data_IF_427035928582
#
_entry.id   IF_427035928582
#
_cell.length_a   1.000
_cell.length_b   1.000
_cell.length_c   1.000
_cell.angle_alpha   90.00
_cell.angle_beta   90.00
_cell.angle_gamma   90.00
#
_symmetry.space_group_name_H-M   'P 1'
#
loop_
_entity.id
_entity.type
_entity.pdbx_description
1 polymer ?
#
# COMPACT_ATOMS: atom_id res chain seq x y z
N UNK A 1 64.38 52.67 -11.16
CA UNK A 1 64.35 52.48 -9.87
C UNK A 1 62.95 53.67 -9.49
N UNK A 2 61.85 53.40 -10.15
CA UNK A 2 60.91 54.25 -10.16
C UNK A 2 59.50 53.32 -10.20
N UNK A 3 58.74 53.56 -8.68
CA UNK A 3 57.08 53.87 -8.88
C UNK A 3 55.99 52.81 -9.56
N UNK A 4 55.23 52.00 -8.85
CA UNK A 4 53.74 52.23 -9.34
C UNK A 4 52.40 51.50 -8.49
N UNK A 5 51.94 52.57 -7.69
CA UNK A 5 50.54 51.75 -7.38
C UNK A 5 49.48 51.32 -8.21
N UNK A 6 48.64 50.24 -7.71
CA UNK A 6 47.36 49.34 -8.15
C UNK A 6 47.07 48.89 -6.87
N UNK A 7 45.74 49.93 -6.20
CA UNK A 7 44.48 49.92 -6.55
C UNK A 7 43.85 48.63 -6.37
N UNK A 8 42.88 48.66 -5.40
CA UNK A 8 41.73 47.58 -4.96
C UNK A 8 40.69 47.22 -5.89
N UNK A 9 40.05 46.79 -6.25
CA UNK A 9 39.35 45.43 -5.13
C UNK A 9 39.41 43.85 -5.13
N UNK A 10 38.86 43.23 -4.01
CA UNK A 10 38.24 42.36 -3.22
C UNK A 10 36.81 42.01 -3.97
N UNK A 11 37.08 40.40 -4.13
CA UNK A 11 35.80 39.27 -3.85
C UNK A 11 34.51 39.87 -4.84
N UNK A 12 34.25 38.84 -6.21
CA UNK A 12 33.34 38.54 -6.33
C UNK A 12 32.40 37.84 -5.60
N UNK A 13 31.65 37.93 -4.76
CA UNK A 13 30.72 36.94 -4.13
C UNK A 13 30.02 35.86 -4.56
N UNK A 14 30.39 35.25 -5.36
CA UNK A 14 29.76 34.31 -5.99
C UNK A 14 29.12 33.24 -5.25
N UNK A 15 27.50 33.67 -4.92
CA UNK A 15 26.61 33.42 -4.40
C UNK A 15 26.18 31.63 -5.19
N UNK A 16 26.97 31.33 -4.65
CA UNK A 16 26.43 29.22 -5.34
C UNK A 16 25.25 28.88 -4.57
N UNK A 17 24.54 29.69 -5.20
CA UNK A 17 23.25 28.57 -5.30
C UNK A 17 23.73 27.03 -5.47
N UNK A 18 24.33 26.81 -4.39
CA UNK A 18 23.64 25.61 -3.65
C UNK A 18 22.22 24.93 -4.27
N UNK A 19 21.60 24.43 -5.17
CA UNK A 19 20.31 24.07 -5.42
C UNK A 19 20.33 22.43 -4.65
N UNK A 20 20.35 22.60 -3.57
CA UNK A 20 20.28 21.77 -2.46
C UNK A 20 18.68 21.02 -3.01
N UNK A 21 18.81 20.19 -3.98
CA UNK A 21 18.14 19.35 -4.18
C UNK A 21 17.93 18.16 -3.37
N UNK A 22 16.41 18.80 -2.78
CA UNK A 22 15.27 17.80 -2.18
C UNK A 22 15.06 16.50 -3.37
N UNK A 23 15.69 15.33 -3.20
CA UNK A 23 15.48 14.23 -2.99
C UNK A 23 14.08 14.19 -2.69
N UNK A 24 12.93 14.48 -3.18
CA UNK A 24 11.73 13.67 -3.12
C UNK A 24 12.15 12.35 -2.46
N UNK A 25 11.59 12.42 -0.97
CA UNK A 25 11.63 10.96 -0.30
C UNK A 25 10.62 10.06 -0.81
N UNK A 26 10.45 9.63 -1.93
CA UNK A 26 9.30 8.71 -2.46
C UNK A 26 9.19 7.29 -1.65
N UNK A 27 7.72 7.48 -1.11
CA UNK A 27 7.15 5.63 -0.15
C UNK A 27 7.60 5.11 -0.84
N UNK A 28 8.45 4.49 -0.16
CA UNK A 28 8.67 2.87 -0.63
C UNK A 28 7.71 2.02 0.24
N UNK A 29 6.93 1.38 -0.83
CA UNK A 29 5.68 0.40 -0.71
C UNK A 29 6.48 -0.89 -0.01
N UNK A 30 6.21 -1.60 0.78
CA UNK A 30 7.07 -2.86 0.58
C UNK A 30 5.20 -3.82 1.37
N UNK A 31 5.79 -5.34 1.28
CA UNK A 31 5.42 -6.47 1.79
C UNK A 31 4.55 -6.45 3.08
N UNK A 32 3.17 -5.84 3.61
CA UNK A 32 2.11 -6.28 4.41
C UNK A 32 1.70 -4.46 5.04
N UNK A 33 2.32 -3.44 4.02
CA UNK A 33 1.67 -2.38 4.14
C UNK A 33 0.10 -2.12 4.05
N UNK A 34 -0.88 -1.49 4.18
CA UNK A 34 -2.21 -1.43 4.24
C UNK A 34 -2.97 -0.66 3.31
N UNK A 35 -3.67 -0.25 1.94
CA UNK A 35 -3.80 0.73 1.19
C UNK A 35 -5.56 0.75 1.91
N UNK A 36 -5.93 1.95 1.66
CA UNK A 36 -7.23 2.23 2.05
C UNK A 36 -7.69 2.98 0.77
N UNK A 37 -8.71 3.09 0.58
CA UNK A 37 -9.83 3.39 -1.25
C UNK A 37 -11.16 3.87 -0.08
N UNK A 38 -11.23 4.68 -1.08
CA UNK A 38 -12.77 5.30 -1.63
C UNK A 38 -12.63 5.09 -3.05
N UNK A 39 -14.43 4.63 -3.29
CA UNK A 39 -14.57 4.32 -4.86
C UNK A 39 -16.41 5.16 -5.31
N UNK A 40 -16.66 6.06 -6.06
CA UNK A 40 -17.81 6.38 -6.72
C UNK A 40 -18.43 4.98 -6.55
N UNK A 41 -19.76 4.96 -5.00
CA UNK A 41 -20.30 3.79 -5.27
C UNK A 41 -21.09 3.68 -3.96
N UNK A 42 -22.28 3.02 -4.14
CA UNK A 42 -23.60 2.77 -2.82
C UNK A 42 -22.68 2.19 -1.74
N UNK A 43 -22.27 1.51 -2.03
CA UNK A 43 -21.59 0.28 -1.13
C UNK A 43 -20.47 1.08 -0.38
N UNK A 44 -19.76 2.03 -1.04
CA UNK A 44 -18.39 2.92 -0.62
C UNK A 44 -19.03 4.13 0.13
N UNK A 45 -20.30 4.64 -0.19
CA UNK A 45 -20.79 5.25 0.63
C UNK A 45 -21.25 4.98 2.07
N UNK A 46 -21.74 3.28 1.75
CA UNK A 46 -22.59 3.28 3.08
C UNK A 46 -21.09 3.06 3.94
N UNK A 47 -20.39 2.25 3.82
CA UNK A 47 -19.51 1.87 4.83
C UNK A 47 -18.93 2.94 5.20
N UNK A 48 -18.20 3.93 4.30
CA UNK A 48 -17.71 5.11 4.79
C UNK A 48 -18.25 5.87 5.83
N UNK A 49 -19.76 6.42 5.82
CA UNK A 49 -20.79 6.71 6.82
C UNK A 49 -20.85 5.53 7.77
N UNK A 50 -20.85 4.52 7.78
CA UNK A 50 -20.67 3.79 9.06
C UNK A 50 -18.96 4.01 9.80
N UNK A 51 -18.20 4.57 9.00
CA UNK A 51 -16.94 5.04 9.94
C UNK A 51 -17.24 6.32 10.53
N UNK A 52 -17.37 6.32 12.08
CA UNK A 52 -18.11 7.58 13.22
C UNK A 52 -16.41 8.63 13.06
N UNK A 53 -15.24 8.68 12.86
CA UNK A 53 -14.43 9.72 12.82
C UNK A 53 -13.81 9.56 11.72
N UNK A 54 -13.50 9.08 10.89
CA UNK A 54 -12.67 9.08 9.61
C UNK A 54 -13.58 8.13 7.89
N UNK A 55 -14.49 9.45 7.42
CA UNK A 55 -15.35 8.71 6.18
C UNK A 55 -14.43 9.10 4.90
N UNK A 56 -12.92 9.09 4.87
CA UNK A 56 -12.22 8.85 3.71
C UNK A 56 -12.17 7.92 2.97
N UNK A 57 -12.37 6.89 3.50
CA UNK A 57 -12.72 5.57 3.02
C UNK A 57 -13.23 4.76 3.40
N UNK A 58 -13.70 3.79 2.19
CA UNK A 58 -14.45 2.86 2.65
C UNK A 58 -14.25 1.01 2.07
N UNK A 59 -12.89 0.61 1.55
CA UNK A 59 -12.73 -0.35 1.06
C UNK A 59 -10.56 -0.60 2.13
N UNK A 60 -10.38 -1.62 2.15
CA UNK A 60 -8.80 -1.68 2.79
C UNK A 60 -8.57 -3.12 1.80
N UNK A 61 -7.29 -3.37 1.94
CA UNK A 61 -6.35 -4.13 1.72
C UNK A 61 -5.20 -4.17 2.27
N UNK A 62 -4.44 -5.21 2.16
CA UNK A 62 -2.63 -5.81 2.30
C UNK A 62 -2.08 -6.01 0.84
N UNK A 63 -1.11 -5.44 1.29
CA UNK A 63 0.03 -5.43 0.41
C UNK A 63 1.01 -6.42 0.39
N UNK A 64 1.11 -7.16 -1.06
CA UNK A 64 2.57 -8.16 -1.28
C UNK A 64 2.77 -7.56 -1.95
N UNK A 65 3.84 -7.71 -2.35
CA UNK A 65 5.02 -7.43 -3.35
C UNK A 65 5.35 -8.85 -3.98
N UNK A 66 4.99 -8.65 -5.77
CA UNK A 66 5.51 -9.91 -5.97
C UNK A 66 6.24 -9.36 -7.30
N UNK A 67 7.55 -10.27 -8.04
CA UNK A 67 8.83 -9.94 -8.75
C UNK A 67 8.27 -8.39 -8.75
N UNK A 68 8.45 -7.62 -7.93
CA UNK A 68 8.56 -6.24 -8.06
C UNK A 68 6.89 -5.54 -8.44
N UNK A 69 6.02 -6.27 -8.49
CA UNK A 69 4.71 -5.63 -9.10
C UNK A 69 3.95 -5.81 -7.49
N UNK A 70 3.15 -4.58 -7.01
CA UNK A 70 2.31 -4.47 -6.06
C UNK A 70 1.04 -5.45 -5.91
N UNK A 71 0.65 -6.37 -5.48
CA UNK A 71 -0.52 -6.81 -5.62
C UNK A 71 -1.10 -6.27 -3.90
N UNK A 72 -2.71 -6.37 -3.83
CA UNK A 72 -3.49 -6.01 -2.95
C UNK A 72 -4.67 -7.14 -2.85
N UNK A 73 -4.53 -7.79 -1.58
CA UNK A 73 -5.10 -8.78 -0.98
C UNK A 73 -6.43 -8.01 -0.37
N UNK A 74 -7.39 -8.77 -0.73
CA UNK A 74 -8.97 -7.49 0.34
C UNK A 74 -9.78 -8.80 -0.25
N UNK A 75 -11.05 -8.44 0.58
CA UNK A 75 -12.07 -9.46 0.65
C UNK A 75 -13.06 -8.34 -0.15
N UNK A 76 -13.74 -8.95 -1.19
CA UNK A 76 -14.79 -8.10 -1.53
C UNK A 76 -16.18 -9.11 -2.02
N UNK A 77 -16.91 -8.33 -1.66
CA UNK A 77 -18.30 -9.26 -2.45
C UNK A 77 -18.75 -7.85 -3.01
N UNK A 78 -20.14 -8.69 -4.72
CA UNK A 78 -20.32 -8.09 -5.35
C UNK A 78 -21.70 -6.99 -5.09
N UNK A 79 -21.88 -5.92 -4.99
CA UNK A 79 -22.18 -5.03 -4.65
C UNK A 79 -24.50 -5.41 -4.76
N UNK A 80 -24.55 -6.45 -5.53
CA UNK A 80 -25.86 -6.65 -6.68
C UNK A 80 -26.37 -8.04 -5.73
N UNK A 81 -25.47 -8.79 -5.26
CA UNK A 81 -25.92 -10.56 -4.43
C UNK A 81 -25.10 -10.56 -3.47
N UNK A 82 -24.37 -10.05 -2.96
CA UNK A 82 -23.47 -10.26 -1.75
C UNK A 82 -22.54 -11.32 -1.81
N UNK A 83 -22.30 -11.91 -3.24
CA UNK A 83 -21.37 -12.98 -3.73
C UNK A 83 -19.65 -12.41 -3.76
N UNK A 84 -18.72 -12.92 -3.01
CA UNK A 84 -17.68 -12.76 -3.42
C UNK A 84 -16.41 -13.60 -2.65
N UNK A 85 -15.68 -13.25 -2.52
CA UNK A 85 -14.12 -13.87 -1.61
C UNK A 85 -12.99 -13.05 -1.25
N UNK A 86 -12.06 -13.71 -0.76
CA UNK A 86 -10.99 -13.15 -0.24
C UNK A 86 -10.30 -13.41 -1.83
N UNK A 87 -9.54 -12.24 -2.65
CA UNK A 87 -8.70 -12.25 -3.89
C UNK A 87 -7.63 -10.98 -3.79
N UNK A 88 -6.63 -11.64 -4.91
CA UNK A 88 -5.91 -10.91 -4.77
C UNK A 88 -5.68 -10.08 -6.43
N UNK A 89 -5.60 -8.24 -6.54
CA UNK A 89 -5.51 -7.57 -7.39
C UNK A 89 -4.41 -6.75 -7.82
N UNK A 90 -3.95 -6.75 -8.66
CA UNK A 90 -2.78 -5.68 -8.75
C UNK A 90 -3.18 -3.87 -8.41
N UNK A 91 -2.21 -3.65 -7.69
CA UNK A 91 -2.40 -2.69 -7.29
C UNK A 91 -3.21 -1.14 -7.45
N UNK A 92 -2.66 -0.85 -9.06
CA UNK A 92 -3.16 -0.32 -9.88
C UNK A 92 -4.62 -0.50 -10.40
N UNK A 93 -5.06 -1.41 -10.69
CA UNK A 93 -6.52 -1.65 -10.38
C UNK A 93 -7.53 -1.86 -9.18
N UNK A 94 -6.84 -1.62 -8.15
CA UNK A 94 -7.53 -1.68 -7.09
C UNK A 94 -7.16 0.14 -6.39
N UNK A 95 -6.43 0.89 -7.00
CA UNK A 95 -6.53 2.40 -6.72
C UNK A 95 -6.90 2.89 -8.36
N UNK A 96 -7.48 2.16 -9.34
CA UNK A 96 -7.67 3.04 -11.12
C UNK A 96 -8.16 4.23 -10.60
N UNK A 97 -7.82 4.94 -11.32
CA UNK A 97 -7.89 6.44 -11.02
C UNK A 97 -9.22 7.32 -11.76
N UNK A 98 -9.76 6.10 -12.70
CA UNK A 98 -10.91 6.22 -13.24
C UNK A 98 -12.75 5.97 -12.70
N UNK A 99 -11.78 5.07 -10.94
CA UNK A 99 -13.41 4.87 -10.67
C UNK A 99 -12.90 4.97 -8.42
N UNK A 100 -11.33 5.17 -8.31
CA UNK A 100 -11.20 5.55 -6.86
C UNK A 100 -10.73 7.10 -6.45
N UNK A 101 -11.12 7.54 -6.00
CA UNK A 101 -11.36 9.24 -5.31
C UNK A 101 -10.59 9.54 -4.51
N UNK A 102 -10.41 8.38 -3.98
CA UNK A 102 -9.54 8.67 -2.58
C UNK A 102 -8.17 7.78 -2.56
N UNK A 103 -7.09 7.41 -1.95
CA UNK A 103 -6.63 6.52 -1.49
C UNK A 103 -5.52 7.28 -0.38
N UNK A 104 -5.20 5.79 0.62
CA UNK A 104 -4.06 6.68 1.48
C UNK A 104 -2.99 4.80 1.52
N UNK A 105 -2.34 4.94 2.12
CA UNK A 105 -1.24 3.71 2.46
C UNK A 105 -0.75 3.98 3.70
N UNK A 106 -1.11 2.95 4.88
CA UNK A 106 -0.69 2.77 6.03
C UNK A 106 0.34 1.48 6.12
N UNK A 107 0.95 1.42 7.55
CA UNK A 107 1.99 0.46 7.83
C UNK A 107 1.93 0.24 9.39
N UNK A 108 1.44 -0.69 9.48
CA UNK A 108 1.47 -1.37 11.23
C UNK A 108 2.42 -1.69 11.72
N UNK A 109 2.48 -1.09 13.39
CA UNK A 109 3.56 -1.00 14.34
C UNK A 109 3.84 -3.00 14.43
N UNK A 110 4.89 -3.48 13.55
CA UNK A 110 4.99 -4.64 13.33
C UNK A 110 6.50 -5.07 12.70
N UNK A 111 7.43 -6.12 13.57
CA UNK A 111 8.35 -6.32 13.13
C UNK A 111 8.51 -6.87 10.93
N UNK A 112 9.34 -6.32 10.49
CA UNK A 112 9.40 -6.93 9.34
C UNK A 112 8.63 -8.96 9.06
N UNK A 113 9.35 -9.95 10.10
CA UNK A 113 8.77 -11.00 9.73
C UNK A 113 7.58 -11.21 10.38
N UNK A 114 6.49 -10.10 11.05
CA UNK A 114 5.45 -10.48 11.69
C UNK A 114 4.39 -9.23 10.47
N UNK A 115 4.85 -8.51 9.65
CA UNK A 115 4.06 -8.44 8.40
C UNK A 115 4.43 -9.14 7.44
N UNK A 116 5.31 -10.18 6.79
CA UNK A 116 5.17 -11.37 6.24
C UNK A 116 4.40 -12.37 6.88
N UNK A 117 4.37 -12.74 8.19
CA UNK A 117 3.72 -13.62 8.59
C UNK A 117 2.00 -13.32 8.20
N UNK A 118 1.38 -11.77 8.64
CA UNK A 118 0.00 -11.67 8.03
C UNK A 118 -0.34 -11.43 6.81
N UNK A 119 0.77 -11.17 6.20
CA UNK A 119 1.02 -11.65 4.24
C UNK A 119 0.67 -13.47 4.09
N UNK A 120 1.39 -13.49 4.73
CA UNK A 120 1.26 -15.30 4.36
C UNK A 120 -0.09 -15.68 4.97
N UNK A 121 -0.58 -15.13 5.76
CA UNK A 121 -2.07 -15.67 6.33
C UNK A 121 -3.16 -15.37 5.58
N UNK A 122 -3.27 -13.99 4.97
CA UNK A 122 -4.03 -13.28 3.85
C UNK A 122 -3.95 -14.25 2.38
N UNK A 123 -2.77 -14.76 2.23
CA UNK A 123 -2.43 -15.26 1.08
C UNK A 123 -3.42 -16.92 1.00
N UNK A 124 -2.89 -17.45 2.39
CA UNK A 124 -4.07 -18.74 2.50
C UNK A 124 -5.35 -18.44 2.41
N UNK A 125 -5.94 -17.30 2.86
CA UNK A 125 -7.55 -16.90 2.81
C UNK A 125 -7.91 -17.22 1.06
N UNK A 126 -7.29 -16.26 0.16
CA UNK A 126 -6.96 -16.60 -1.09
C UNK A 126 -7.19 -17.73 -1.54
N UNK A 127 -6.54 -18.64 -1.37
CA UNK A 127 -6.22 -20.35 -1.94
C UNK A 127 -7.26 -20.73 -0.89
N UNK A 128 -7.20 -20.64 -0.04
CA UNK A 128 -8.63 -21.81 0.49
C UNK A 128 -10.21 -21.27 0.05
N UNK A 129 -9.92 -19.87 -0.54
CA UNK A 129 -11.20 -19.73 -1.35
C UNK A 129 -12.21 -19.12 -0.02
N UNK A 130 -11.70 -18.10 0.61
CA UNK A 130 -12.64 -17.72 1.52
C UNK A 130 -14.14 -16.89 1.44
N UNK A 131 -14.96 -17.14 1.42
CA UNK A 131 -16.02 -16.23 0.67
C UNK A 131 -16.27 -14.96 1.42
N UNK A 132 -16.69 -13.56 0.87
CA UNK A 132 -17.21 -12.65 0.99
C UNK A 132 -17.84 -12.71 2.40
N UNK A 133 -17.99 -12.01 3.50
CA UNK A 133 -18.97 -12.00 4.63
C UNK A 133 -20.23 -11.15 4.18
N UNK A 134 -21.46 -11.40 4.39
CA UNK A 134 -22.17 -10.12 3.94
C UNK A 134 -23.28 -9.94 4.71
N UNK A 135 -22.79 -10.66 6.33
CA UNK A 135 -23.25 -10.72 7.32
C UNK A 135 -22.89 -9.13 8.33
N UNK A 136 -21.51 -9.49 7.95
CA UNK A 136 -20.49 -8.44 8.63
C UNK A 136 -20.59 -9.23 10.29
N UNK A 137 -20.42 -10.57 10.27
CA UNK A 137 -19.99 -11.01 11.76
C UNK A 137 -18.98 -11.58 12.26
N UNK A 138 -18.50 -10.90 12.68
CA UNK A 138 -17.19 -11.30 13.51
C UNK A 138 -16.74 -12.36 14.22
N UNK A 139 -17.99 -13.26 14.30
CA UNK A 139 -17.98 -14.44 15.26
C UNK A 139 -17.61 -15.80 14.09
N UNK A 140 -17.71 -15.63 12.84
CA UNK A 140 -17.79 -16.32 11.75
C UNK A 140 -16.45 -16.42 11.10
N UNK A 141 -15.51 -17.42 11.26
CA UNK A 141 -14.33 -17.08 10.72
C UNK A 141 -13.83 -17.35 9.53
N UNK A 142 -15.58 -18.22 8.95
CA UNK A 142 -15.20 -19.05 7.48
C UNK A 142 -16.06 -18.10 6.22
N UNK A 143 -16.01 -16.52 6.74
CA UNK A 143 -16.40 -15.78 5.96
C UNK A 143 -16.05 -14.05 6.25
N UNK A 144 -15.23 -13.60 5.43
CA UNK A 144 -14.34 -12.27 6.08
C UNK A 144 -14.69 -11.57 5.31
N UNK A 145 -15.38 -10.07 5.47
CA UNK A 145 -15.38 -8.51 5.14
C UNK A 145 -13.92 -8.08 5.04
N UNK A 146 -13.85 -6.83 4.36
CA UNK A 146 -12.46 -6.12 4.04
C UNK A 146 -11.41 -5.86 5.04
N UNK A 147 -12.18 -5.40 6.53
CA UNK A 147 -11.67 -4.91 7.39
C UNK A 147 -11.23 -6.08 8.77
N UNK A 148 -12.05 -7.15 8.39
CA UNK A 148 -11.91 -8.20 9.53
C UNK A 148 -10.84 -9.13 8.58
N UNK A 149 -10.71 -9.19 7.46
CA UNK A 149 -9.69 -9.95 6.95
C UNK A 149 -8.39 -9.42 7.27
N UNK A 150 -8.39 -7.83 7.27
CA UNK A 150 -7.20 -7.38 7.88
C UNK A 150 -6.63 -7.94 9.05
N UNK A 151 -7.81 -7.59 9.77
CA UNK A 151 -7.83 -7.90 11.44
C UNK A 151 -7.28 -9.50 11.81
N UNK A 152 -7.42 -10.13 11.50
CA UNK A 152 -7.54 -11.90 11.45
C UNK A 152 -6.14 -12.47 10.17
N UNK A 153 -5.80 -11.27 9.45
CA UNK A 153 -4.20 -11.87 8.67
C UNK A 153 -3.24 -10.97 10.13
N UNK A 154 -3.55 -10.13 10.88
CA UNK A 154 -2.28 -10.05 11.53
C UNK A 154 -2.35 -10.77 13.11
N UNK A 155 -3.84 -11.05 13.43
CA UNK A 155 -3.85 -11.63 14.68
C UNK A 155 -3.77 -13.39 15.00
N UNK A 156 -4.09 -13.56 13.81
CA UNK A 156 -3.83 -15.07 13.22
C UNK A 156 -2.44 -15.43 12.81
N UNK A 157 -2.26 -14.52 11.62
CA UNK A 157 -0.69 -14.58 10.99
C UNK A 157 0.29 -14.11 11.91
N UNK A 158 0.29 -13.14 12.67
CA UNK A 158 1.35 -12.52 13.42
C UNK A 158 1.17 -12.23 14.94
N UNK A 159 -0.24 -12.92 15.50
CA UNK A 159 -0.24 -12.65 16.73
C UNK A 159 -0.15 -11.40 17.13
N UNK A 160 -0.79 -10.25 16.12
CA UNK A 160 -0.80 -9.09 16.75
C UNK A 160 -2.55 -8.60 16.87
N UNK A 161 -3.19 -8.08 17.75
CA UNK A 161 -4.05 -7.11 17.60
C UNK A 161 -4.11 -5.71 17.21
N UNK A 162 -3.94 -5.76 16.23
CA UNK A 162 -4.62 -4.34 14.88
C UNK A 162 -5.42 -3.39 15.85
N UNK A 163 -6.78 -3.97 16.04
CA UNK A 163 -8.01 -3.17 16.44
C UNK A 163 -8.56 -3.35 17.61
N UNK A 164 -8.15 -2.50 18.68
CA UNK A 164 -8.44 -2.46 19.99
C UNK A 164 -10.11 -2.06 20.58
N UNK A 165 -10.58 -1.38 18.86
CA UNK A 165 -11.76 -0.67 19.65
C UNK A 165 -12.70 -0.36 18.19
N UNK A 166 -13.88 -1.33 18.20
CA UNK A 166 -14.82 -1.67 17.19
C UNK A 166 -15.85 -0.55 17.54
N UNK A 167 -16.71 -0.69 16.55
CA UNK A 167 -18.43 -0.03 16.76
C UNK A 167 -19.07 -1.62 17.15
N UNK A 168 -19.95 -1.08 17.97
CA UNK A 168 -20.90 -1.81 18.79
C UNK A 168 -22.52 -1.38 18.57
N UNK A 169 -23.17 -2.17 17.70
CA UNK A 169 -24.75 -1.81 17.30
C UNK A 169 -25.43 -3.29 18.00
N UNK A 170 -25.76 -2.97 19.15
CA UNK A 170 -26.39 -3.88 20.04
C UNK A 170 -25.80 -5.39 20.50
N UNK A 171 -25.96 -6.02 20.13
CA UNK A 171 -25.42 -7.79 20.18
C UNK A 171 -24.37 -7.74 18.75
N UNK A 172 -23.97 -7.02 18.32
CA UNK A 172 -22.77 -7.18 17.03
C UNK A 172 -22.30 -6.23 17.34
N UNK A 173 -20.72 -6.64 16.63
CA UNK A 173 -19.00 -5.80 16.74
C UNK A 173 -18.99 -5.53 15.50
N UNK A 174 -18.85 -4.76 14.87
CA UNK A 174 -17.88 -4.17 13.71
C UNK A 174 -16.76 -3.62 13.36
N UNK A 175 -15.74 -4.01 12.65
CA UNK A 175 -14.32 -3.46 12.34
C UNK A 175 -14.92 -2.55 11.55
N UNK A 176 -15.02 -0.97 11.22
CA UNK A 176 -15.35 -0.11 10.20
C UNK A 176 -13.84 0.23 9.70
N UNK A 177 -13.28 1.30 8.69
CA UNK A 177 -12.46 1.35 8.52
C UNK A 177 -11.60 2.00 8.97
N UNK A 178 -12.49 2.81 9.59
CA UNK A 178 -11.43 3.79 10.53
C UNK A 178 -11.28 3.23 12.01
N UNK A 179 -12.08 2.39 12.71
CA UNK A 179 -11.16 1.68 13.75
C UNK A 179 -9.48 1.10 13.20
N UNK A 180 -9.47 0.63 12.19
CA UNK A 180 -8.22 0.39 11.91
C UNK A 180 -7.51 1.33 11.33
N UNK A 181 -7.63 2.14 10.39
CA UNK A 181 -6.71 3.11 9.66
C UNK A 181 -6.58 3.99 11.39
N UNK A 182 -7.37 4.52 12.26
CA UNK A 182 -7.37 5.36 13.45
C UNK A 182 -6.66 4.03 14.75
N UNK A 183 -6.35 3.12 14.30
CA UNK A 183 -5.68 2.57 15.57
C UNK A 183 -4.52 3.08 15.45
N UNK A 184 -4.11 3.17 17.23
CA UNK A 184 -2.89 3.63 17.71
C UNK A 184 -1.42 2.78 17.02
N UNK A 185 -1.64 1.81 16.31
CA UNK A 185 -0.97 0.70 16.05
C UNK A 185 -1.13 1.06 14.51
N UNK A 186 -1.64 1.74 14.00
CA UNK A 186 -1.35 1.95 12.40
C UNK A 186 -1.17 3.27 12.23
N UNK A 187 -0.14 3.21 11.12
CA UNK A 187 0.36 4.79 10.62
C UNK A 187 0.35 5.10 9.09
N UNK A 188 -0.74 6.31 8.87
CA UNK A 188 -0.89 6.82 7.79
C UNK A 188 0.67 7.27 7.32
N UNK A 189 1.20 6.57 5.98
CA UNK A 189 2.62 6.81 5.31
C UNK A 189 2.20 8.08 4.02
N UNK A 190 0.75 7.63 3.48
CA UNK A 190 0.42 8.52 2.29
C UNK A 190 -0.94 8.58 2.27
N UNK A 191 -1.35 9.84 1.19
CA UNK A 191 -2.88 9.61 1.31
C UNK A 191 -2.62 10.72 -0.59
N UNK A 192 -4.00 10.06 -1.14
CA UNK A 192 -4.28 10.79 -2.82
C UNK A 192 -4.44 12.30 -2.56
N UNK A 193 -3.41 13.30 -2.51
CA UNK A 193 -3.64 14.60 -2.74
C UNK A 193 -1.84 15.26 -2.62
N UNK A 194 -1.38 14.45 -2.78
CA UNK A 194 -0.12 14.97 -2.82
C UNK A 194 0.56 13.54 -3.69
N UNK A 195 1.15 14.63 -4.94
CA UNK A 195 1.75 13.47 -5.56
C UNK A 195 3.13 12.99 -5.28
N UNK A 196 2.35 11.69 -5.40
CA UNK A 196 3.46 10.44 -4.96
C UNK A 196 3.51 9.04 -6.20
N UNK A 197 4.44 9.48 -6.72
CA UNK A 197 4.92 8.35 -7.18
C UNK A 197 5.71 7.07 -6.48
N UNK A 198 5.40 5.91 -6.58
CA UNK A 198 5.50 5.32 -5.82
C UNK A 198 6.54 4.17 -6.39
N UNK A 199 7.81 4.42 -5.36
CA UNK A 199 8.90 3.51 -5.82
C UNK A 199 9.12 1.88 -5.39
N UNK A 200 8.78 0.81 -6.21
CA UNK A 200 8.96 -0.38 -5.31
C UNK A 200 10.62 -0.46 -4.59
N UNK A 201 10.26 -0.88 -3.73
CA UNK A 201 12.32 -0.94 -2.87
C UNK A 201 12.95 -2.17 -3.54
N UNK A 202 14.03 -2.21 -4.25
CA UNK A 202 14.63 -2.97 -4.65
C UNK A 202 15.54 -3.06 -3.33
N UNK A 203 15.91 -4.42 -3.27
CA UNK A 203 17.09 -5.02 -2.58
C UNK A 203 18.58 -4.73 -2.75
N UNK A 204 18.99 -4.23 -2.38
CA UNK A 204 20.47 -3.81 -2.46
C UNK A 204 21.12 -4.75 -2.10
N UNK A 205 20.93 -5.62 -3.37
CA UNK A 205 22.15 -6.91 -3.69
C UNK A 205 23.25 -6.39 -3.69
N UNK A 206 24.07 -6.14 -2.90
CA UNK A 206 25.82 -6.34 -3.02
C UNK A 206 25.98 -7.64 -2.98
N UNK A 207 27.15 -7.84 -4.42
CA UNK A 207 27.90 -8.28 -4.68
C UNK A 207 27.44 -9.80 -5.01
N UNK A 208 27.40 -10.39 -6.14
CA UNK A 208 28.07 -11.12 -6.88
C UNK A 208 29.27 -10.52 -8.17
N UNK A 209 30.22 -10.89 -8.23
CA UNK A 209 31.25 -10.76 -9.35
C UNK A 209 30.83 -10.84 -10.90
N UNK A 210 31.20 -10.45 -11.57
CA UNK A 210 31.92 -11.07 -12.73
C UNK A 210 31.77 -11.69 -13.89
N UNK A 211 30.97 -11.70 -15.01
CA UNK A 211 31.46 -11.45 -16.50
C UNK A 211 30.52 -10.80 -17.23
N UNK A 212 31.29 -9.57 -18.23
CA UNK A 212 30.90 -9.32 -19.36
C UNK A 212 30.64 -10.18 -20.08
N UNK A 213 29.37 -10.53 -21.04
CA UNK A 213 29.37 -11.20 -22.34
C UNK A 213 28.46 -9.84 -23.33
N UNK A 214 29.93 -9.48 -24.37
CA UNK A 214 29.45 -8.95 -25.49
C UNK A 214 28.12 -9.06 -26.41
N UNK A 215 27.62 -8.18 -26.58
CA UNK A 215 26.59 -7.81 -27.68
C UNK A 215 26.57 -8.06 -28.83
N UNK A 216 26.34 -8.88 -30.03
CA UNK A 216 26.63 -9.05 -31.64
C UNK A 216 25.63 -9.54 -32.09
N UNK A 217 24.63 -9.23 -33.06
CA UNK A 217 23.76 -8.72 -34.01
C UNK A 217 22.84 -9.64 -34.04
N UNK A 218 21.66 -8.70 -34.30
CA UNK A 218 19.77 -9.08 -34.80
C UNK A 218 19.97 -9.28 -36.28
N UNK A 219 19.62 -11.15 -36.52
CA UNK A 219 19.28 -11.36 -37.90
C UNK A 219 18.11 -11.72 -38.32
N UNK A 220 17.14 -11.61 -39.03
CA UNK A 220 15.83 -11.70 -39.29
C UNK A 220 15.90 -13.17 -39.96
N UNK A 221 15.38 -14.05 -39.94
CA UNK A 221 14.36 -15.08 -40.48
C UNK A 221 13.12 -15.44 -40.57
N UNK A 222 12.59 -14.78 -41.64
CA UNK A 222 11.75 -15.35 -42.74
C UNK A 222 10.96 -16.13 -42.64
N UNK A 223 9.65 -16.32 -43.31
CA UNK A 223 8.15 -16.98 -43.37
C UNK A 223 8.64 -18.40 -43.48
N UNK A 224 7.51 -19.04 -43.07
CA UNK A 224 7.55 -20.67 -43.46
C UNK A 224 6.04 -20.83 -43.22
N UNK A 225 5.59 -21.10 -44.64
CA UNK A 225 4.43 -21.29 -45.09
C UNK A 225 2.75 -21.33 -44.62
#
# INVERSE_FOLDING_TARGET
>A
MTVCRGKFPFLVAGLMWAASCARGEGLSMQTGDLVARFQDGTWSRFFAAASPHDQRFAHIGLVVLEKEEPWVIHAQGNDQNGKGQVCKTPLAQFINPEHTLRWAVFRADASPEQLRAAVRQAEAFVADGVPFDAQFDLRDAHALYCTEMVWRAFLDGAGIELVPVRVEVGDQSFITIDCLTGSPYVHELTASGHDVEFVVGRRDDANRHGRRLEALPDEPLTDVE
#
